data_IF_424146151215
#
_entry.id   IF_424146151215
#
_cell.length_a   1.000
_cell.length_b   1.000
_cell.length_c   1.000
_cell.angle_alpha   90.00
_cell.angle_beta   90.00
_cell.angle_gamma   90.00
#
_symmetry.space_group_name_H-M   'P 1'
#
loop_
_entity.id
_entity.type
_entity.pdbx_description
1 polymer ?
#
# COMPACT_ATOMS: atom_id res chain seq x y z
N UNK A 1 -6.86 16.80 6.04
CA UNK A 1 -6.54 14.88 5.51
C UNK A 1 -6.17 13.84 6.50
N UNK A 2 -4.50 13.96 6.50
CA UNK A 2 -3.93 12.85 7.37
C UNK A 2 -4.46 12.09 8.38
N UNK A 3 -4.89 12.69 9.39
CA UNK A 3 -5.53 12.30 10.36
C UNK A 3 -6.74 11.46 10.14
N UNK A 4 -7.75 12.20 9.23
CA UNK A 4 -8.86 11.39 8.91
C UNK A 4 -8.28 10.35 7.93
N UNK A 5 -7.71 10.26 6.71
CA UNK A 5 -6.95 9.12 6.51
C UNK A 5 -6.63 7.96 7.99
N UNK A 6 -5.71 8.64 8.62
CA UNK A 6 -4.90 7.50 9.78
C UNK A 6 -6.07 6.96 10.41
N UNK A 7 -7.31 7.57 10.85
CA UNK A 7 -7.98 7.30 11.83
C UNK A 7 -9.24 6.55 11.32
N UNK A 8 -9.34 6.86 10.04
CA UNK A 8 -10.52 5.69 8.93
C UNK A 8 -9.98 4.13 8.60
N UNK A 9 -8.66 4.45 8.40
CA UNK A 9 -7.54 3.68 8.39
C UNK A 9 -7.72 1.86 9.18
N UNK A 10 -6.87 3.30 10.50
CA UNK A 10 -6.51 2.29 11.68
C UNK A 10 -8.37 1.46 12.51
N UNK A 11 -9.38 2.41 12.16
CA UNK A 11 -10.66 1.64 12.63
C UNK A 11 -11.34 0.47 11.43
N UNK A 12 -10.89 0.47 9.86
CA UNK A 12 -11.19 -0.49 9.23
C UNK A 12 -10.64 -1.68 9.16
N UNK A 13 -9.11 -1.34 9.70
CA UNK A 13 -8.51 -2.42 10.22
C UNK A 13 -8.54 -2.69 11.23
N UNK A 14 -7.92 -2.11 12.34
CA UNK A 14 -8.65 -2.83 13.52
C UNK A 14 -9.60 -3.34 13.98
N UNK A 15 -11.22 -2.91 13.18
CA UNK A 15 -12.49 -3.45 13.07
C UNK A 15 -12.53 -4.71 12.07
N UNK A 16 -11.58 -4.93 10.81
CA UNK A 16 -11.44 -6.29 10.42
C UNK A 16 -10.71 -7.00 11.50
N UNK A 17 -9.73 -7.05 12.15
CA UNK A 17 -8.88 -7.96 12.58
C UNK A 17 -9.27 -8.36 13.71
N UNK A 18 -10.69 -7.62 14.24
CA UNK A 18 -11.31 -7.65 15.67
C UNK A 18 -12.44 -8.71 15.89
N UNK A 19 -12.60 -9.12 14.41
CA UNK A 19 -13.24 -9.97 14.02
C UNK A 19 -12.78 -11.72 14.14
N UNK A 20 -13.33 -12.95 14.33
CA UNK A 20 -12.63 -14.05 13.83
C UNK A 20 -11.75 -14.30 12.49
N UNK A 21 -13.15 -14.14 11.80
CA UNK A 21 -12.22 -14.33 10.10
C UNK A 21 -11.32 -13.46 10.08
N UNK A 22 -10.97 -11.86 10.57
CA UNK A 22 -9.83 -11.45 10.05
C UNK A 22 -8.54 -11.45 11.04
N UNK A 23 -8.84 -12.17 12.62
CA UNK A 23 -7.71 -12.85 13.31
C UNK A 23 -6.74 -13.97 12.29
N UNK A 24 -7.74 -14.80 11.65
CA UNK A 24 -7.37 -16.25 10.85
C UNK A 24 -7.01 -15.97 9.87
N UNK A 25 -7.49 -14.92 9.07
CA UNK A 25 -6.62 -14.16 7.76
C UNK A 25 -5.59 -13.68 8.01
N UNK A 26 -5.19 -12.97 9.00
CA UNK A 26 -4.37 -12.41 9.10
C UNK A 26 -2.66 -13.41 9.73
N UNK A 27 -3.62 -14.55 10.32
CA UNK A 27 -2.43 -15.30 10.97
C UNK A 27 -1.80 -16.24 9.93
N UNK A 28 -2.91 -16.29 8.56
CA UNK A 28 -2.72 -16.97 7.35
C UNK A 28 -2.04 -16.29 6.95
N UNK A 29 -1.47 -15.13 7.04
CA UNK A 29 -1.12 -13.97 5.87
C UNK A 29 0.65 -14.23 6.65
N UNK A 30 0.76 -13.94 7.56
CA UNK A 30 1.93 -14.05 8.47
C UNK A 30 2.37 -15.33 7.84
N UNK A 31 2.11 -16.65 8.27
CA UNK A 31 2.40 -17.85 7.93
C UNK A 31 2.83 -17.90 6.42
N UNK A 32 1.99 -18.00 5.55
CA UNK A 32 2.36 -17.46 3.92
C UNK A 32 3.38 -16.40 3.77
N UNK A 33 3.88 -15.49 4.85
CA UNK A 33 4.78 -14.68 4.77
C UNK A 33 6.18 -15.28 4.95
N UNK A 34 6.67 -15.74 6.08
CA UNK A 34 7.30 -16.31 6.57
C UNK A 34 7.90 -17.57 5.41
N UNK A 35 6.72 -18.31 5.23
CA UNK A 35 7.18 -19.21 4.18
C UNK A 35 7.78 -19.25 2.45
N UNK A 36 7.17 -18.00 2.09
CA UNK A 36 7.51 -17.43 0.74
C UNK A 36 9.49 -16.91 0.94
N UNK A 37 9.70 -16.88 2.57
CA UNK A 37 10.96 -16.35 2.95
C UNK A 37 11.92 -17.78 2.74
N UNK A 38 11.52 -19.19 2.97
CA UNK A 38 11.94 -20.44 3.13
C UNK A 38 11.53 -20.78 4.14
N UNK A 39 11.10 -20.12 5.52
CA UNK A 39 10.97 -20.59 7.26
C UNK A 39 9.84 -21.73 7.19
N UNK A 40 10.02 -23.06 7.53
CA UNK A 40 9.00 -23.51 7.90
C UNK A 40 8.27 -23.46 9.36
N UNK A 41 6.90 -22.83 9.47
CA UNK A 41 6.67 -22.51 10.48
C UNK A 41 5.78 -23.90 10.95
N UNK A 42 6.27 -24.26 12.15
CA UNK A 42 6.02 -25.61 13.13
C UNK A 42 5.15 -24.99 13.81
N UNK A 43 4.28 -26.30 14.61
CA UNK A 43 3.04 -25.99 15.04
C UNK A 43 3.01 -25.50 16.04
N UNK A 44 4.14 -25.23 17.04
CA UNK A 44 4.36 -24.60 18.22
C UNK A 44 4.76 -23.59 18.03
N UNK A 45 5.27 -22.82 16.44
CA UNK A 45 5.43 -21.49 16.20
C UNK A 45 4.16 -20.98 15.60
N UNK A 46 3.00 -21.95 15.23
CA UNK A 46 2.13 -21.25 14.52
C UNK A 46 0.82 -20.95 15.77
N UNK A 47 1.15 -21.49 17.00
CA UNK A 47 0.35 -21.77 18.52
C UNK A 47 0.53 -20.07 18.87
N UNK A 48 2.04 -19.99 19.04
CA UNK A 48 2.87 -18.92 19.37
C UNK A 48 2.26 -17.73 18.63
N UNK A 49 1.91 -17.97 16.99
CA UNK A 49 1.74 -16.25 16.46
C UNK A 49 0.01 -16.35 16.63
N UNK A 50 -0.78 -17.66 16.67
CA UNK A 50 -1.78 -17.66 17.43
C UNK A 50 -2.37 -16.86 18.61
N UNK A 51 -1.66 -17.06 19.72
CA UNK A 51 -1.65 -16.33 21.22
C UNK A 51 -1.57 -14.81 21.25
N UNK A 52 -0.43 -14.44 20.08
CA UNK A 52 -0.34 -12.92 19.49
C UNK A 52 -1.19 -12.67 19.53
N UNK A 53 -2.45 -12.69 18.65
CA UNK A 53 -3.85 -12.22 17.99
C UNK A 53 -4.90 -11.89 18.92
N UNK A 54 -4.71 -11.91 20.47
CA UNK A 54 -5.26 -11.52 21.48
C UNK A 54 -5.19 -9.88 21.47
N UNK A 55 -3.98 -9.20 20.99
CA UNK A 55 -3.46 -7.60 21.30
C UNK A 55 -3.42 -7.50 19.40
N UNK A 56 -4.01 -8.14 18.41
CA UNK A 56 -3.48 -7.91 16.92
C UNK A 56 -4.21 -6.69 16.72
N UNK A 57 -6.04 -6.69 17.38
CA UNK A 57 -6.61 -4.98 17.25
C UNK A 57 -6.01 -4.17 17.57
N UNK A 58 -5.65 -3.94 19.21
CA UNK A 58 -4.50 -2.71 18.86
C UNK A 58 -3.46 -2.61 18.72
N UNK A 59 -2.52 -3.38 18.38
CA UNK A 59 -1.47 -3.60 17.69
C UNK A 59 -1.36 -3.50 16.31
N UNK A 60 -2.58 -3.60 15.61
CA UNK A 60 -2.68 -3.58 14.06
C UNK A 60 -3.47 -1.56 14.26
N UNK A 61 -4.18 -1.39 14.80
CA UNK A 61 -4.55 0.24 14.98
C UNK A 61 -3.56 1.24 14.97
N UNK A 62 -2.73 0.97 16.65
CA UNK A 62 -1.85 1.89 16.87
C UNK A 62 -0.63 2.03 16.08
N UNK A 63 -0.32 0.70 15.09
CA UNK A 63 0.91 0.55 13.85
C UNK A 63 0.20 1.40 12.75
N UNK A 64 -0.68 1.63 12.16
CA UNK A 64 -1.52 2.04 11.16
C UNK A 64 -1.32 3.80 11.57
N UNK A 65 -1.90 4.11 12.76
CA UNK A 65 -1.85 5.86 13.10
C UNK A 65 -0.01 6.11 13.05
N UNK A 66 1.02 5.09 13.34
CA UNK A 66 2.56 5.66 13.08
C UNK A 66 2.89 5.48 11.63
N UNK A 67 2.10 4.20 10.94
CA UNK A 67 3.24 3.77 10.04
C UNK A 67 2.52 5.05 9.02
N UNK A 68 1.02 5.50 8.58
CA UNK A 68 0.59 6.32 7.89
C UNK A 68 1.06 7.66 7.83
N UNK A 69 1.41 8.67 8.76
CA UNK A 69 2.05 9.96 8.80
C UNK A 69 3.55 9.69 8.36
N UNK A 70 4.30 8.70 8.75
CA UNK A 70 5.65 8.56 8.49
C UNK A 70 5.83 7.91 7.14
N UNK A 71 4.45 7.14 6.44
CA UNK A 71 4.59 7.07 4.91
C UNK A 71 4.58 8.20 3.83
N UNK A 72 3.34 8.98 4.68
CA UNK A 72 3.11 10.21 3.86
C UNK A 72 4.21 11.15 4.12
N UNK A 73 4.97 10.99 5.10
CA UNK A 73 6.72 12.12 5.36
C UNK A 73 7.45 11.17 4.19
N UNK A 74 7.77 9.88 4.34
CA UNK A 74 8.81 9.44 3.32
C UNK A 74 8.24 10.09 1.83
N UNK A 75 6.76 9.56 1.56
CA UNK A 75 6.23 9.70 -0.15
C UNK A 75 6.44 11.38 -0.31
N UNK A 76 6.34 12.29 0.16
CA UNK A 76 6.60 13.69 0.06
C UNK A 76 7.69 14.05 0.12
N UNK A 77 9.01 13.85 1.10
CA UNK A 77 9.99 13.64 0.79
C UNK A 77 10.82 13.28 -0.76
N UNK A 78 9.98 11.88 -1.62
CA UNK A 78 10.23 11.26 -2.67
C UNK A 78 9.99 12.16 -3.71
N UNK A 79 8.77 12.88 -3.86
CA UNK A 79 8.06 13.67 -4.66
C UNK A 79 8.81 15.02 -4.59
N UNK A 80 9.20 15.32 -3.18
CA UNK A 80 9.27 17.00 -3.21
C UNK A 80 10.93 16.86 -3.94
N UNK A 81 11.91 15.95 -3.79
CA UNK A 81 12.98 15.59 -4.65
C UNK A 81 13.17 15.55 -5.87
N UNK A 82 12.14 14.59 -6.79
CA UNK A 82 11.68 14.64 -7.87
C UNK A 82 11.40 15.61 -8.49
N UNK A 83 10.36 16.57 -7.86
CA UNK A 83 9.75 17.95 -8.19
C UNK A 83 11.13 18.85 -8.05
N UNK A 84 11.81 18.76 -7.53
CA UNK A 84 13.40 19.99 -7.33
C UNK A 84 14.51 19.58 -8.23
N UNK A 85 14.33 18.60 -8.51
CA UNK A 85 15.36 17.73 -9.66
C UNK A 85 15.10 17.62 -11.27
N UNK A 86 13.17 18.07 -11.25
CA UNK A 86 13.24 17.64 -12.75
C UNK A 86 12.63 19.29 -12.72
N UNK A 87 11.73 20.01 -11.88
CA UNK A 87 10.90 21.14 -12.42
C UNK A 87 11.68 22.20 -11.67
N UNK A 88 13.12 22.24 -11.27
CA UNK A 88 14.03 23.44 -10.76
C UNK A 88 12.86 24.15 -9.68
N UNK A 89 12.24 23.88 -9.48
CA UNK A 89 11.10 25.37 -8.75
C UNK A 89 11.24 24.61 -7.34
N UNK A 90 11.25 25.88 -5.92
CA UNK A 90 11.94 25.45 -4.97
C UNK A 90 9.89 26.23 -4.16
N UNK A 91 9.93 24.75 -3.82
CA UNK A 91 8.57 24.62 -3.25
C UNK A 91 8.80 24.69 -1.88
N UNK A 92 8.27 25.56 -0.81
CA UNK A 92 8.63 24.51 1.19
C UNK A 92 7.64 22.84 0.85
N UNK A 93 8.08 22.17 1.48
CA UNK A 93 8.44 20.87 1.93
C UNK A 93 6.74 20.67 2.76
N UNK A 94 6.65 21.80 3.35
CA UNK A 94 5.17 21.95 4.31
C UNK A 94 4.32 21.46 3.48
N UNK A 95 3.97 22.41 2.03
CA UNK A 95 3.29 22.43 0.83
C UNK A 95 3.17 21.52 -0.07
N UNK A 96 3.96 20.29 -0.49
CA UNK A 96 4.16 19.03 -0.83
C UNK A 96 3.63 18.00 0.34
N UNK A 97 3.88 18.11 1.29
CA UNK A 97 3.36 16.99 2.65
C UNK A 97 2.06 17.40 2.57
N UNK A 98 1.11 18.58 2.43
CA UNK A 98 -0.09 19.05 2.16
C UNK A 98 -0.84 18.00 1.66
N UNK A 99 0.00 18.40 0.06
CA UNK A 99 -0.68 17.72 -1.48
C UNK A 99 -0.36 16.71 -1.39
N UNK A 100 0.25 15.69 -0.58
CA UNK A 100 0.89 14.32 -0.81
C UNK A 100 -0.21 13.73 0.50
N UNK A 101 -0.26 14.20 1.14
CA UNK A 101 -1.87 14.07 2.47
C UNK A 101 -2.86 14.15 1.87
N UNK A 102 -3.56 15.10 0.96
CA UNK A 102 -4.71 15.25 0.43
C UNK A 102 -4.88 14.01 -0.64
N UNK A 103 -3.92 13.97 -1.33
CA UNK A 103 -3.88 12.06 -2.45
C UNK A 103 -4.15 11.06 -1.51
N UNK A 104 -3.78 10.83 -0.34
CA UNK A 104 -3.70 10.05 0.11
C UNK A 104 -5.34 10.00 1.12
N UNK A 105 -6.19 10.76 0.74
CA UNK A 105 -7.22 10.51 1.02
C UNK A 105 -8.36 9.36 0.01
N UNK A 106 -7.56 9.27 -1.31
CA UNK A 106 -7.95 7.82 -1.74
C UNK A 106 -7.82 6.49 -1.49
N UNK A 107 -7.02 6.52 -0.10
CA UNK A 107 -6.84 5.64 0.42
C UNK A 107 -8.34 5.19 1.37
N UNK A 108 -8.86 6.17 1.78
CA UNK A 108 -10.27 5.75 2.86
C UNK A 108 -11.25 5.20 1.61
N UNK A 109 -11.13 5.27 0.55
CA UNK A 109 -12.16 5.02 -0.65
C UNK A 109 -11.81 3.79 -1.06
N UNK A 110 -10.61 3.20 -0.94
CA UNK A 110 -9.88 1.81 -0.95
C UNK A 110 -10.28 0.85 0.10
N UNK A 111 -10.29 1.53 1.44
CA UNK A 111 -10.75 0.52 2.36
C UNK A 111 -12.24 0.07 2.19
N UNK A 112 -13.20 1.02 2.02
CA UNK A 112 -14.21 0.91 1.98
C UNK A 112 -14.73 -0.56 0.75
N UNK A 113 -13.72 -0.76 -0.14
CA UNK A 113 -14.09 -1.82 -0.72
C UNK A 113 -12.95 -2.72 -0.20
N UNK A 114 -11.83 -2.50 0.50
CA UNK A 114 -11.07 -4.22 0.52
C UNK A 114 -11.24 -4.35 1.64
N UNK A 115 -11.66 -3.88 2.84
CA UNK A 115 -11.98 -4.36 3.96
C UNK A 115 -13.76 -5.45 4.00
N UNK A 116 -14.06 -5.09 3.18
CA UNK A 116 -15.83 -5.72 3.34
C UNK A 116 -15.51 -7.31 2.28
N UNK A 117 -14.72 -6.80 1.07
CA UNK A 117 -14.34 -7.83 0.38
C UNK A 117 -13.08 -9.00 1.00
N UNK A 118 -12.24 -8.68 1.82
CA UNK A 118 -11.60 -9.01 2.58
C UNK A 118 -12.13 -9.80 3.94
N UNK A 119 -12.96 -9.11 3.93
CA UNK A 119 -14.21 -9.87 5.48
C UNK A 119 -14.99 -11.24 4.87
N UNK A 120 -14.60 -10.87 3.71
CA UNK A 120 -16.30 -11.91 2.73
C UNK A 120 -15.44 -13.13 2.40
N UNK A 121 -14.26 -12.95 1.52
CA UNK A 121 -13.17 -14.27 1.42
C UNK A 121 -12.62 -14.29 2.35
N UNK A 122 -12.89 -14.06 3.87
CA UNK A 122 -11.51 -14.23 4.59
C UNK A 122 -10.20 -14.44 4.58
N UNK A 123 -9.78 -13.71 3.75
CA UNK A 123 -8.47 -13.42 3.67
C UNK A 123 -7.42 -11.94 3.69
N UNK A 124 -6.44 -11.49 3.96
CA UNK A 124 -5.70 -10.44 4.22
C UNK A 124 -4.66 -10.37 2.80
N UNK A 125 -5.80 -9.85 2.10
CA UNK A 125 -5.05 -9.41 0.33
C UNK A 125 -5.44 -8.30 -0.01
N UNK A 126 -4.78 -8.17 -0.68
CA UNK A 126 -4.89 -6.57 -1.99
C UNK A 126 -5.61 -7.10 -3.03
N UNK A 127 -7.23 -6.96 -3.19
CA UNK A 127 -7.86 -7.41 -4.08
C UNK A 127 -8.26 -6.62 -5.43
N UNK A 128 -7.58 -5.28 -5.07
CA UNK A 128 -7.47 -3.93 -6.26
C UNK A 128 -6.19 -4.05 -7.10
N UNK A 129 -5.31 -4.95 -6.88
CA UNK A 129 -4.32 -5.00 -7.71
C UNK A 129 -4.69 -5.76 -9.08
N UNK A 130 -4.30 -5.13 -10.57
CA UNK A 130 -4.78 -5.72 -12.01
C UNK A 130 -4.09 -7.48 -12.06
N UNK A 131 -3.22 -7.97 -10.87
CA UNK A 131 -3.09 -9.58 -11.35
C UNK A 131 -4.44 -10.42 -10.88
N UNK A 132 -5.28 -9.51 -10.00
CA UNK A 132 -6.55 -10.11 -9.60
C UNK A 132 -7.75 -10.66 -10.98
N UNK A 133 -7.52 -9.59 -12.03
CA UNK A 133 -8.09 -9.85 -13.13
C UNK A 133 -7.55 -10.97 -14.21
N UNK A 134 -6.40 -11.52 -13.09
CA UNK A 134 -5.76 -12.13 -14.29
C UNK A 134 -5.68 -13.70 -13.77
N UNK A 135 -6.22 -14.39 -13.38
CA UNK A 135 -6.17 -15.50 -12.35
C UNK A 135 -6.02 -16.74 -13.21
N UNK A 136 -5.70 -16.63 -14.03
CA UNK A 136 -4.72 -17.91 -15.12
C UNK A 136 -3.15 -17.70 -15.02
N UNK A 137 -2.47 -16.58 -14.62
CA UNK A 137 -1.06 -16.37 -14.30
C UNK A 137 -0.83 -17.40 -13.22
N UNK A 138 0.26 -18.21 -13.31
CA UNK A 138 1.08 -19.05 -12.39
C UNK A 138 1.74 -18.05 -11.30
N UNK A 139 1.39 -18.26 -10.41
CA UNK A 139 1.89 -17.85 -9.11
C UNK A 139 3.32 -17.80 -9.29
N UNK A 140 4.08 -16.28 -9.03
CA UNK A 140 5.63 -16.48 -8.50
C UNK A 140 5.83 -16.45 -10.31
N UNK A 141 5.61 -15.66 -11.32
CA UNK A 141 6.06 -15.44 -12.60
C UNK A 141 5.85 -14.25 -12.70
N UNK A 142 6.96 -13.13 -13.46
CA UNK A 142 6.89 -11.98 -13.68
C UNK A 142 6.09 -11.06 -13.42
N UNK A 143 4.76 -11.77 -14.87
CA UNK A 143 3.83 -11.15 -14.64
C UNK A 143 2.75 -10.97 -13.75
N UNK A 144 2.61 -12.13 -12.59
CA UNK A 144 1.54 -12.20 -11.91
C UNK A 144 2.54 -11.10 -11.25
N UNK A 145 3.45 -10.97 -10.42
CA UNK A 145 4.09 -10.07 -9.56
C UNK A 145 4.19 -8.39 -10.24
N UNK A 146 4.24 -8.17 -11.25
CA UNK A 146 4.22 -7.00 -12.29
C UNK A 146 2.97 -6.45 -12.01
N UNK A 147 1.86 -7.34 -12.57
CA UNK A 147 -0.10 -6.89 -12.23
C UNK A 147 -0.05 -6.49 -11.22
N UNK A 148 0.25 -7.64 -9.85
CA UNK A 148 0.25 -7.62 -8.59
C UNK A 148 1.00 -6.11 -7.58
N UNK A 149 1.74 -5.04 -8.49
CA UNK A 149 2.19 -4.36 -8.17
C UNK A 149 1.72 -3.28 -8.36
N UNK A 150 0.64 -2.96 -9.71
CA UNK A 150 -0.14 -1.82 -10.11
C UNK A 150 -1.82 -2.22 -9.72
N UNK A 151 -2.00 -1.69 -8.52
CA UNK A 151 -2.87 -1.14 -8.54
C UNK A 151 -4.31 -0.09 -8.40
N UNK A 152 -5.52 0.13 -8.33
CA UNK A 152 -6.21 0.72 -9.55
C UNK A 152 -6.24 1.83 -8.23
N UNK A 153 -5.95 1.98 -6.68
CA UNK A 153 -6.16 3.10 -6.15
C UNK A 153 -5.23 3.73 -6.15
N UNK A 154 -3.96 3.30 -6.35
CA UNK A 154 -2.93 3.81 -6.47
C UNK A 154 -2.43 4.79 -7.83
N UNK A 155 -3.02 3.91 -8.77
CA UNK A 155 -2.93 4.80 -10.33
C UNK A 155 -3.97 6.17 -9.96
N UNK A 156 -4.94 5.73 -9.29
CA UNK A 156 -5.64 7.40 -9.00
C UNK A 156 -5.18 8.07 -7.95
N UNK A 157 -4.71 7.45 -6.86
CA UNK A 157 -3.70 8.58 -6.41
C UNK A 157 -2.88 8.90 -6.36
N UNK A 158 -2.09 8.55 -7.38
CA UNK A 158 -1.33 9.09 -8.09
C UNK A 158 -1.15 10.39 -9.39
N UNK A 159 -2.83 10.12 -9.82
CA UNK A 159 -3.28 11.29 -10.18
C UNK A 159 -3.93 12.27 -9.58
N UNK A 160 -4.32 12.13 -8.44
CA UNK A 160 -4.91 13.34 -7.68
C UNK A 160 -3.58 13.97 -7.23
N UNK A 161 -2.55 12.74 -6.74
CA UNK A 161 -0.99 13.79 -6.38
C UNK A 161 -0.08 14.72 -7.82
N UNK A 162 -0.75 14.25 -8.93
CA UNK A 162 -0.33 14.85 -10.23
C UNK A 162 -0.92 16.18 -10.19
N UNK A 163 -2.22 15.85 -9.88
CA UNK A 163 -3.14 17.19 -10.12
C UNK A 163 -2.30 18.67 -8.83
N UNK A 164 -1.77 18.00 -7.84
CA UNK A 164 -1.92 18.72 -6.38
C UNK A 164 -0.53 19.73 -6.97
N UNK A 165 0.24 18.43 -7.23
CA UNK A 165 2.18 18.86 -7.52
C UNK A 165 1.48 20.29 -8.62
N UNK A 166 0.54 19.77 -9.91
CA UNK A 166 0.32 20.77 -10.78
C UNK A 166 0.01 21.97 -10.44
N UNK A 167 -1.32 22.16 -9.73
CA UNK A 167 -1.57 23.24 -9.18
C UNK A 167 -0.82 24.11 -8.48
N UNK A 168 0.64 23.50 -7.71
CA UNK A 168 1.63 23.94 -6.38
C UNK A 168 2.26 24.57 -7.48
N UNK A 169 2.88 24.20 -8.21
CA UNK A 169 4.13 24.59 -9.28
C UNK A 169 3.79 25.14 -10.58
N UNK A 170 1.88 25.38 -10.69
CA UNK A 170 1.60 26.19 -11.78
C UNK A 170 2.17 25.67 -12.92
N UNK A 171 1.72 24.40 -13.00
CA UNK A 171 2.42 23.49 -14.64
C UNK A 171 1.01 23.19 -14.96
N UNK A 172 1.10 22.04 -16.21
CA UNK A 172 0.07 21.45 -16.42
C UNK A 172 0.29 19.85 -16.24
N UNK A 173 -0.97 19.48 -15.76
CA UNK A 173 -1.05 18.25 -15.07
C UNK A 173 -0.40 17.21 -15.83
N UNK A 174 -0.74 16.91 -17.17
CA UNK A 174 -0.09 15.71 -18.19
C UNK A 174 1.43 15.36 -18.35
N UNK A 175 2.17 16.32 -18.18
CA UNK A 175 3.60 15.85 -17.81
C UNK A 175 4.04 15.43 -16.53
N UNK A 176 3.56 16.06 -15.79
CA UNK A 176 3.90 15.53 -14.33
C UNK A 176 3.31 13.87 -13.72
N UNK A 177 1.89 13.78 -14.30
CA UNK A 177 1.57 12.29 -14.39
C UNK A 177 2.20 11.55 -15.21
N UNK A 178 2.44 11.81 -16.40
CA UNK A 178 3.94 11.00 -17.18
C UNK A 178 5.38 10.66 -16.44
N UNK A 179 4.92 11.55 -15.57
CA UNK A 179 6.32 11.34 -15.00
C UNK A 179 5.89 10.51 -13.75
N UNK A 180 5.26 10.57 -12.86
CA UNK A 180 4.86 10.00 -11.73
C UNK A 180 4.50 8.11 -12.21
N UNK A 181 3.78 8.37 -13.62
CA UNK A 181 3.32 6.91 -13.99
C UNK A 181 4.66 6.34 -14.32
N UNK A 182 5.46 7.05 -15.00
CA UNK A 182 6.96 6.35 -15.78
C UNK A 182 7.40 6.02 -14.58
N UNK A 183 7.53 6.63 -13.49
CA UNK A 183 8.14 6.29 -12.20
C UNK A 183 7.69 5.33 -11.37
N UNK A 184 6.72 4.91 -11.47
CA UNK A 184 6.19 4.38 -10.62
C UNK A 184 5.74 2.95 -11.55
N UNK A 185 5.39 3.03 -13.23
CA UNK A 185 6.43 1.61 -13.86
C UNK A 185 7.57 0.60 -14.02
N UNK A 186 8.59 1.86 -13.31
CA UNK A 186 10.05 1.68 -13.03
C UNK A 186 10.15 0.85 -12.24
N UNK A 187 9.88 1.30 -10.96
CA UNK A 187 9.59 0.46 -9.79
C UNK A 187 8.57 -0.72 -9.72
N UNK A 188 8.10 -0.83 -10.44
CA UNK A 188 7.46 -2.06 -9.62
C UNK A 188 8.00 -3.28 -10.93
N UNK A 189 8.77 -2.93 -11.98
CA UNK A 189 9.43 -3.47 -12.83
C UNK A 189 10.76 -4.28 -12.32
N UNK A 190 10.98 -2.97 -11.50
CA UNK A 190 12.49 -3.46 -10.90
C UNK A 190 12.01 -4.27 -9.46
N UNK A 191 10.94 -4.05 -9.13
CA UNK A 191 10.89 -4.90 -7.53
C UNK A 191 10.50 -6.17 -8.12
N UNK A 192 9.64 -6.43 -9.26
CA UNK A 192 8.67 -7.46 -10.05
C UNK A 192 10.64 -8.23 -9.70
N UNK A 193 11.20 -8.23 -10.78
CA UNK A 193 12.36 -8.27 -11.03
C UNK A 193 13.04 -9.01 -9.86
N UNK A 194 13.44 -7.96 -9.38
CA UNK A 194 14.22 -8.02 -7.86
C UNK A 194 13.15 -9.46 -6.75
N UNK A 195 12.19 -9.38 -6.92
CA UNK A 195 11.50 -10.43 -6.03
C UNK A 195 11.68 -11.77 -6.94
N UNK A 196 11.57 -11.60 -8.21
CA UNK A 196 12.30 -13.38 -8.73
C UNK A 196 13.34 -14.24 -8.49
N UNK A 197 14.37 -12.84 -8.07
CA UNK A 197 15.59 -13.05 -7.83
C UNK A 197 16.15 -13.77 -6.63
N UNK A 198 14.99 -13.45 -5.34
CA UNK A 198 15.31 -13.65 -4.23
C UNK A 198 14.08 -14.88 -3.93
N UNK A 199 12.82 -15.02 -4.37
CA UNK A 199 11.92 -16.29 -4.33
C UNK A 199 11.97 -17.43 -5.15
N UNK A 200 13.18 -17.36 -5.57
CA UNK A 200 13.37 -18.56 -6.81
C UNK A 200 14.43 -19.33 -6.31
#
# INVERSE_FOLDING_TARGET
>A
ALIVVALTMAGARGWLVSTEVGQQALLEQQVGAMESFGVTVSDEMYDQLAQGLDNATYFTAGSVLVFIPLVTLIQAGVVWTVCYVLLGAHTPFRAMYAVVAHAGAVNIVQQLFVVPLNYTRGVMSNPTTLAVFFPMLETGTFAQRFLGMIDLFLVWQLMVLSIGVAVLYGRRTGPIAATFYTLYAVIAVVVSFVMIRIGG
#
